data_IF_913600978650
#
_entry.id   IF_913600978650
#
_cell.length_a   1.000
_cell.length_b   1.000
_cell.length_c   1.000
_cell.angle_alpha   90.00
_cell.angle_beta   90.00
_cell.angle_gamma   90.00
#
_symmetry.space_group_name_H-M   'P 1'
#
loop_
_entity.id
_entity.type
_entity.pdbx_description
1 polymer ?
#
# COMPACT_ATOMS: atom_id res chain seq x y z
N UNK A 1 11.44 -20.13 -15.60
CA UNK A 1 11.52 -19.38 -14.99
C UNK A 1 12.97 -18.62 -14.95
N UNK A 2 13.82 -19.59 -14.09
CA UNK A 2 15.48 -19.23 -13.68
C UNK A 2 15.92 -18.37 -15.33
N UNK A 3 15.90 -19.03 -16.25
CA UNK A 3 16.60 -18.86 -17.86
C UNK A 3 15.92 -17.71 -18.20
N UNK A 4 14.42 -17.78 -18.14
CA UNK A 4 13.90 -16.65 -18.85
C UNK A 4 13.72 -15.55 -18.06
N UNK A 5 13.75 -15.47 -16.98
CA UNK A 5 14.72 -14.22 -16.14
C UNK A 5 15.98 -13.37 -16.06
N UNK A 6 17.18 -14.65 -16.32
CA UNK A 6 17.50 -14.02 -16.66
C UNK A 6 18.52 -13.76 -17.76
N UNK A 7 17.55 -13.87 -18.88
CA UNK A 7 17.58 -13.47 -20.42
C UNK A 7 17.42 -11.79 -19.89
N UNK A 8 16.21 -11.74 -19.88
CA UNK A 8 15.18 -10.22 -19.51
C UNK A 8 16.54 -9.35 -18.29
N UNK A 9 17.16 -10.09 -17.88
CA UNK A 9 18.01 -9.15 -16.68
C UNK A 9 19.35 -8.60 -17.47
N UNK A 10 19.33 -9.53 -17.94
CA UNK A 10 20.86 -9.29 -19.45
C UNK A 10 20.83 -8.10 -20.08
N UNK A 11 19.34 -7.97 -20.42
CA UNK A 11 19.05 -6.93 -21.20
C UNK A 11 19.12 -5.35 -20.31
N UNK A 12 18.53 -5.87 -18.86
CA UNK A 12 18.31 -4.55 -18.15
C UNK A 12 19.45 -4.07 -17.43
N UNK A 13 20.25 -4.98 -16.99
CA UNK A 13 21.53 -4.81 -15.73
C UNK A 13 22.80 -4.87 -16.49
N UNK A 14 22.64 -5.40 -17.87
CA UNK A 14 23.77 -5.93 -18.49
C UNK A 14 24.23 -7.53 -18.17
N UNK A 15 24.97 -8.22 -18.78
CA UNK A 15 25.58 -9.12 -18.62
C UNK A 15 25.76 -9.61 -17.25
N UNK A 16 25.11 -11.09 -17.04
CA UNK A 16 25.38 -11.54 -15.64
C UNK A 16 24.43 -12.98 -15.42
N UNK A 17 24.33 -13.49 -14.04
CA UNK A 17 23.69 -14.51 -14.24
C UNK A 17 22.51 -14.74 -12.54
N UNK A 18 21.76 -14.96 -12.96
CA UNK A 18 20.71 -15.37 -11.36
C UNK A 18 21.46 -16.12 -10.18
N UNK A 19 22.27 -16.00 -9.21
CA UNK A 19 22.84 -16.31 -8.23
C UNK A 19 21.82 -17.26 -6.95
N UNK A 20 20.38 -16.51 -6.92
CA UNK A 20 19.31 -16.95 -6.05
C UNK A 20 18.31 -16.53 -6.95
N UNK A 21 17.69 -17.65 -6.28
CA UNK A 21 15.83 -17.21 -7.02
C UNK A 21 15.21 -18.20 -5.56
N UNK A 22 14.83 -17.72 -5.19
CA UNK A 22 13.65 -17.92 -3.92
C UNK A 22 12.37 -17.53 -3.75
N UNK A 23 11.39 -18.61 -3.51
CA UNK A 23 10.11 -17.93 -3.26
C UNK A 23 9.61 -17.49 -1.84
N UNK A 24 9.15 -16.62 -1.67
CA UNK A 24 8.97 -15.61 -0.09
C UNK A 24 7.42 -16.08 -0.07
N UNK A 25 7.03 -16.37 1.08
CA UNK A 25 6.33 -17.06 1.42
C UNK A 25 5.62 -15.53 1.87
N UNK A 26 3.86 -15.57 1.89
CA UNK A 26 2.75 -14.46 1.84
C UNK A 26 2.78 -14.14 0.51
N UNK A 27 1.60 -13.45 0.35
CA UNK A 27 0.80 -13.15 -0.96
C UNK A 27 -0.44 -14.22 -1.13
N UNK A 28 -1.59 -13.88 -0.72
CA UNK A 28 -2.32 -14.92 -1.30
C UNK A 28 -2.93 -14.76 -2.70
N UNK A 29 -2.73 -14.02 -3.06
CA UNK A 29 -3.20 -13.62 -4.61
C UNK A 29 -2.16 -13.27 -5.46
N UNK A 30 -0.99 -13.16 -5.22
CA UNK A 30 0.04 -13.07 -6.03
C UNK A 30 1.54 -13.54 -5.90
N UNK A 31 2.42 -14.30 -6.43
CA UNK A 31 3.75 -14.49 -6.00
C UNK A 31 4.63 -13.71 -5.99
N UNK A 32 5.36 -14.42 -4.58
CA UNK A 32 6.64 -12.83 -4.60
C UNK A 32 7.91 -14.04 -4.21
N UNK A 33 9.05 -13.37 -5.20
CA UNK A 33 10.35 -14.17 -5.49
C UNK A 33 11.40 -13.18 -4.88
N UNK A 34 12.47 -13.78 -4.10
CA UNK A 34 13.67 -12.99 -4.26
C UNK A 34 14.61 -13.59 -5.34
N UNK A 35 15.32 -12.73 -5.93
CA UNK A 35 16.14 -12.60 -6.96
C UNK A 35 17.63 -12.01 -6.60
N UNK A 36 18.39 -12.76 -6.90
CA UNK A 36 20.00 -12.06 -6.47
C UNK A 36 20.82 -12.42 -8.01
N UNK A 37 20.73 -11.42 -8.60
CA UNK A 37 21.60 -11.30 -10.08
C UNK A 37 23.08 -10.47 -9.52
N UNK A 38 23.96 -11.27 -10.06
CA UNK A 38 25.56 -10.67 -10.62
C UNK A 38 26.03 -10.42 -11.86
N UNK A 39 26.71 -8.85 -11.63
CA UNK A 39 27.12 -8.89 -12.82
C UNK A 39 28.20 -8.47 -12.59
N UNK A 40 29.55 -8.57 -12.28
CA UNK A 40 30.84 -9.22 -12.24
C UNK A 40 30.79 -9.48 -10.92
N UNK A 41 31.38 -7.99 -10.17
CA UNK A 41 31.85 -8.48 -8.82
C UNK A 41 30.46 -7.58 -8.03
N UNK A 42 29.21 -7.31 -8.94
CA UNK A 42 28.32 -6.31 -8.19
C UNK A 42 27.09 -7.31 -8.17
N UNK A 43 26.67 -7.28 -6.83
CA UNK A 43 24.82 -8.26 -6.32
C UNK A 43 23.85 -7.67 -6.60
N UNK A 44 23.15 -7.35 -7.36
CA UNK A 44 21.46 -6.57 -7.23
C UNK A 44 20.63 -7.71 -6.96
N UNK A 45 20.39 -7.46 -5.47
CA UNK A 45 19.17 -7.20 -5.45
C UNK A 45 17.67 -7.19 -5.62
N UNK A 46 16.85 -8.05 -6.11
CA UNK A 46 15.85 -7.79 -6.75
C UNK A 46 14.53 -8.23 -6.11
N UNK A 47 13.16 -7.92 -6.28
CA UNK A 47 11.87 -8.47 -6.38
C UNK A 47 11.33 -8.71 -7.10
N UNK A 48 10.82 -10.12 -7.85
CA UNK A 48 9.56 -10.06 -8.90
C UNK A 48 8.28 -10.70 -7.98
N UNK A 49 7.64 -9.70 -8.29
CA UNK A 49 6.03 -10.28 -8.31
C UNK A 49 5.33 -10.42 -9.48
N UNK A 50 5.08 -11.58 -9.29
CA UNK A 50 4.31 -12.47 -10.14
C UNK A 50 2.81 -12.98 -9.91
N UNK A 51 1.86 -12.94 -10.99
CA UNK A 51 0.49 -13.63 -11.38
C UNK A 51 0.71 -14.56 -10.49
N UNK A 52 -0.21 -14.87 -9.56
CA UNK A 52 -1.05 -15.98 -8.67
C UNK A 52 -2.00 -16.82 -9.33
N UNK A 53 -2.29 -17.94 -9.38
CA UNK A 53 -3.44 -19.03 -9.94
C UNK A 53 -5.00 -18.51 -9.40
N UNK A 54 -4.75 -17.39 -8.41
CA UNK A 54 -6.28 -17.25 -7.91
C UNK A 54 -6.52 -15.55 -7.90
N UNK A 55 -7.79 -14.94 -8.03
CA UNK A 55 -8.30 -14.10 -7.84
C UNK A 55 -9.17 -14.28 -6.33
N UNK A 56 -8.60 -12.88 -5.37
CA UNK A 56 -9.02 -13.39 -3.59
C UNK A 56 -9.58 -12.25 -4.01
N UNK A 57 -9.92 -11.37 -4.71
CA UNK A 57 -10.45 -9.89 -4.52
C UNK A 57 -10.51 -9.82 -5.91
N UNK A 58 -11.75 -8.92 -6.13
CA UNK A 58 -12.07 -8.60 -7.81
C UNK A 58 -11.88 -7.14 -8.24
N UNK A 59 -11.44 -6.58 -7.04
CA UNK A 59 -10.96 -4.88 -7.29
C UNK A 59 -9.18 -4.73 -7.17
N UNK A 60 -8.58 -5.67 -6.88
CA UNK A 60 -7.42 -5.63 -6.89
C UNK A 60 -6.79 -4.65 -8.33
N UNK A 61 -5.58 -3.79 -8.11
CA UNK A 61 -5.12 -3.47 -9.71
C UNK A 61 -4.34 -4.75 -10.59
N UNK A 62 -4.69 -4.33 -11.91
CA UNK A 62 -3.67 -5.76 -12.67
C UNK A 62 -2.34 -5.46 -12.78
N UNK A 63 -1.53 -6.59 -12.68
CA UNK A 63 0.08 -5.75 -12.19
C UNK A 63 0.70 -5.17 -13.18
N UNK A 64 0.09 -4.61 -14.24
CA UNK A 64 0.32 -3.49 -15.27
C UNK A 64 0.27 -2.37 -14.86
N UNK A 65 -0.30 -2.47 -14.25
CA UNK A 65 -1.39 -1.01 -13.71
C UNK A 65 -1.10 -0.44 -12.19
N UNK A 66 -0.62 -1.33 -11.29
CA UNK A 66 -0.02 -1.76 -10.07
C UNK A 66 1.56 -0.94 -10.40
N UNK A 67 2.25 -2.00 -11.46
CA UNK A 67 3.84 -1.54 -12.01
C UNK A 67 4.10 -0.16 -12.05
N UNK A 68 2.74 0.53 -13.14
CA UNK A 68 2.74 1.72 -13.53
C UNK A 68 2.60 3.01 -12.41
N UNK A 69 1.55 2.57 -11.62
CA UNK A 69 1.80 3.31 -10.22
C UNK A 69 2.45 3.55 -9.32
N UNK A 70 3.60 2.27 -9.28
CA UNK A 70 4.83 2.42 -8.76
C UNK A 70 6.01 3.09 -9.60
N UNK A 71 5.73 3.07 -10.62
CA UNK A 71 6.87 4.10 -11.37
C UNK A 71 6.47 5.62 -11.16
N UNK A 72 5.00 5.56 -11.00
CA UNK A 72 4.43 7.19 -11.07
C UNK A 72 4.72 7.66 -10.04
N UNK A 73 4.60 6.80 -8.70
CA UNK A 73 5.24 6.87 -7.33
C UNK A 73 6.62 7.26 -7.12
N UNK A 74 7.26 6.28 -7.62
CA UNK A 74 8.91 6.82 -7.46
C UNK A 74 9.35 7.74 -8.22
N UNK A 75 8.69 8.40 -9.73
CA UNK A 75 9.26 9.45 -10.13
C UNK A 75 9.09 10.76 -9.32
N UNK A 76 7.68 10.76 -8.43
CA UNK A 76 7.09 11.53 -7.61
C UNK A 76 7.91 11.55 -5.96
N UNK A 77 8.78 10.52 -6.06
CA UNK A 77 9.40 10.63 -4.60
C UNK A 77 8.96 10.28 -3.59
N UNK A 78 7.44 9.42 -3.58
CA UNK A 78 7.43 8.78 -3.05
C UNK A 78 8.20 7.43 -2.92
N UNK A 79 8.35 7.18 -0.99
CA UNK A 79 9.27 6.08 -1.07
C UNK A 79 8.38 4.45 -1.38
N UNK A 80 8.67 3.92 -2.31
CA UNK A 80 8.28 2.95 -3.02
C UNK A 80 9.76 2.12 -3.82
N UNK A 81 9.84 0.85 -3.60
CA UNK A 81 10.87 -0.08 -4.11
C UNK A 81 11.11 0.71 -5.87
N UNK A 82 12.01 0.47 -6.28
CA UNK A 82 12.42 1.25 -7.37
C UNK A 82 12.25 0.04 -8.30
N UNK A 83 10.55 0.40 -9.11
CA UNK A 83 10.52 -0.21 -10.25
C UNK A 83 11.23 -0.24 -11.46
N UNK A 84 11.54 -1.42 -11.66
CA UNK A 84 12.49 -2.01 -13.06
C UNK A 84 11.56 -2.31 -14.04
N UNK A 85 11.29 -3.49 -14.18
CA UNK A 85 10.72 -3.71 -15.10
C UNK A 85 9.33 -4.48 -14.90
N UNK A 86 8.65 -4.40 -16.59
CA UNK A 86 7.28 -5.25 -16.14
C UNK A 86 7.61 -6.20 -17.51
N UNK A 87 7.08 -7.36 -17.02
CA UNK A 87 6.89 -8.59 -18.25
C UNK A 87 5.52 -9.12 -18.20
N UNK A 88 5.18 -8.70 -19.33
CA UNK A 88 3.53 -8.98 -19.82
C UNK A 88 3.51 -10.68 -19.83
N UNK A 89 4.26 -11.26 -20.20
CA UNK A 89 4.01 -12.89 -20.12
C UNK A 89 5.71 -13.35 -19.88
N UNK A 90 6.01 -13.87 -18.40
CA UNK A 90 6.95 -14.43 -17.77
C UNK A 90 6.47 -16.36 -17.25
N UNK A 91 7.39 -16.91 -18.10
CA UNK A 91 6.24 -17.99 -18.90
C UNK A 91 4.81 -18.12 -18.27
N UNK A 92 4.20 -17.86 -19.31
CA UNK A 92 2.44 -18.00 -18.69
C UNK A 92 2.36 -16.67 -18.37
N UNK A 93 2.39 -16.18 -17.66
CA UNK A 93 2.22 -15.19 -16.59
C UNK A 93 2.97 -13.64 -16.29
N UNK A 94 2.13 -12.53 -16.26
CA UNK A 94 2.54 -11.66 -15.99
C UNK A 94 3.26 -11.40 -14.77
N UNK A 95 4.69 -10.48 -14.61
CA UNK A 95 5.43 -9.96 -13.53
C UNK A 95 6.08 -8.96 -13.53
N UNK A 96 6.45 -8.36 -12.65
CA UNK A 96 7.36 -6.80 -12.89
C UNK A 96 8.26 -7.31 -11.62
N UNK A 97 9.15 -6.52 -12.04
CA UNK A 97 10.62 -6.97 -11.23
C UNK A 97 10.96 -4.95 -10.53
N UNK A 98 11.49 -5.25 -9.38
CA UNK A 98 11.67 -4.36 -8.59
C UNK A 98 12.43 -4.37 -7.60
N UNK A 99 13.70 -3.52 -6.95
CA UNK A 99 14.22 -3.31 -6.19
C UNK A 99 13.95 -4.00 -5.25
N UNK A 100 15.46 -4.99 -4.28
CA UNK A 100 14.15 -5.92 -3.15
C UNK A 100 14.99 -4.78 -1.95
N UNK A 101 14.55 -3.71 -1.13
CA UNK A 101 14.87 -3.30 0.25
C UNK A 101 14.97 -4.26 1.38
N UNK A 102 15.66 -4.10 1.98
CA UNK A 102 15.98 -5.01 3.78
C UNK A 102 14.91 -4.06 4.39
N UNK A 103 14.19 -4.83 5.31
CA UNK A 103 13.52 -4.06 6.44
C UNK A 103 12.95 -4.88 7.39
N UNK A 104 11.72 -4.35 8.09
CA UNK A 104 10.90 -5.09 8.60
C UNK A 104 9.35 -4.79 8.17
N UNK A 105 8.25 -5.76 8.03
CA UNK A 105 7.21 -5.27 7.22
C UNK A 105 5.91 -6.35 8.24
N UNK A 106 6.36 -7.21 9.24
CA UNK A 106 5.83 -7.45 9.96
C UNK A 106 4.97 -6.41 11.11
N UNK A 107 3.89 -5.85 10.69
CA UNK A 107 3.42 -5.07 11.69
C UNK A 107 3.58 -5.04 13.66
N UNK A 108 2.95 -6.53 13.41
CA UNK A 108 3.40 -6.49 15.33
C UNK A 108 4.86 -6.33 15.72
N UNK A 109 5.99 -6.90 14.58
CA UNK A 109 7.37 -6.92 14.85
C UNK A 109 7.59 -5.25 15.15
N UNK A 110 7.06 -4.62 13.85
CA UNK A 110 7.28 -3.17 13.90
C UNK A 110 7.07 -2.42 15.13
N UNK A 111 5.66 -2.86 15.78
CA UNK A 111 5.18 -2.33 17.14
C UNK A 111 6.31 -2.61 17.92
N UNK A 112 6.58 -3.63 18.52
CA UNK A 112 7.48 -3.86 19.56
C UNK A 112 8.65 -4.78 19.39
N UNK A 113 9.66 -4.62 18.31
CA UNK A 113 11.01 -5.08 18.54
C UNK A 113 11.76 -3.73 18.93
N UNK A 114 12.37 -3.76 20.30
CA UNK A 114 13.48 -2.70 20.55
C UNK A 114 14.50 -2.35 19.56
N UNK A 115 14.79 -2.77 18.57
CA UNK A 115 15.67 -2.36 18.02
C UNK A 115 15.06 -1.64 16.62
N UNK A 116 13.44 -1.12 16.83
CA UNK A 116 13.16 -0.21 16.00
C UNK A 116 12.24 0.81 16.90
N UNK A 117 12.67 0.93 18.03
CA UNK A 117 12.37 1.85 18.98
C UNK A 117 12.24 3.37 18.29
N UNK A 118 13.61 3.86 17.75
CA UNK A 118 13.59 5.03 17.54
C UNK A 118 13.29 5.31 16.09
N UNK A 119 13.08 4.48 15.31
CA UNK A 119 12.10 4.42 14.10
C UNK A 119 10.79 4.93 14.43
N UNK A 120 9.63 4.35 15.41
CA UNK A 120 8.87 4.76 15.71
C UNK A 120 8.24 5.90 16.11
N UNK A 121 9.70 6.64 16.53
CA UNK A 121 9.31 8.29 17.21
C UNK A 121 9.51 8.82 15.90
N UNK A 122 9.85 8.47 14.77
CA UNK A 122 9.47 8.97 13.27
C UNK A 122 8.64 8.77 12.50
N UNK A 123 8.24 7.96 12.48
CA UNK A 123 6.65 7.10 11.79
C UNK A 123 5.87 7.76 11.34
N UNK A 124 5.16 8.10 12.81
CA UNK A 124 3.87 9.33 12.48
C UNK A 124 3.92 10.24 11.45
N UNK A 125 5.46 11.01 11.67
CA UNK A 125 5.72 11.50 10.72
C UNK A 125 6.04 11.91 9.13
N UNK A 126 7.23 10.46 9.15
CA UNK A 126 7.30 9.80 8.07
C UNK A 126 5.58 9.19 7.19
N UNK A 127 4.80 8.86 7.62
CA UNK A 127 3.67 8.09 7.38
C UNK A 127 2.62 9.39 6.54
N UNK A 128 2.80 10.54 7.08
CA UNK A 128 2.12 12.28 7.30
C UNK A 128 2.56 12.20 5.87
N UNK A 129 4.24 12.47 5.64
CA UNK A 129 5.16 12.82 4.46
C UNK A 129 4.66 11.77 2.73
N UNK A 130 4.62 10.28 3.45
CA UNK A 130 4.39 9.95 1.98
C UNK A 130 2.68 9.57 1.63
N UNK A 131 1.88 9.56 2.34
CA UNK A 131 0.79 10.27 2.29
C UNK A 131 0.69 11.52 1.44
N UNK A 132 1.23 12.77 1.81
CA UNK A 132 0.89 14.00 1.37
C UNK A 132 1.50 13.68 -0.45
N UNK A 133 2.45 13.16 -0.37
CA UNK A 133 3.38 12.70 -1.78
C UNK A 133 1.95 11.76 -2.59
N UNK A 134 1.46 10.62 -2.10
CA UNK A 134 0.56 9.98 -2.32
C UNK A 134 -0.37 10.66 -3.07
N UNK A 135 -1.02 11.30 -2.29
CA UNK A 135 -2.35 11.84 -2.62
C UNK A 135 -2.20 13.33 -3.51
N UNK A 136 -1.16 13.69 -3.74
CA UNK A 136 -0.52 14.87 -5.06
C UNK A 136 -0.33 14.57 -5.99
N UNK A 137 -0.44 12.91 -6.02
CA UNK A 137 -0.11 12.14 -7.61
C UNK A 137 -1.48 12.64 -8.12
N UNK A 138 -0.69 13.02 -9.59
CA UNK A 138 -1.96 13.72 -10.71
C UNK A 138 -2.60 12.38 -11.17
N UNK A 139 -4.10 12.36 -11.21
CA UNK A 139 -5.17 11.11 -11.81
C UNK A 139 -4.33 11.21 -13.19
N UNK A 140 -4.78 12.34 -13.93
CA UNK A 140 -3.72 12.23 -15.40
C UNK A 140 -2.90 10.94 -15.61
N UNK A 141 -1.87 10.90 -14.74
CA UNK A 141 -0.37 10.33 -14.95
C UNK A 141 -0.84 8.78 -14.51
N UNK A 142 -2.09 8.59 -14.14
CA UNK A 142 -2.75 7.06 -13.83
C UNK A 142 -4.15 6.96 -14.59
N UNK A 143 -4.30 7.08 -15.35
CA UNK A 143 -5.88 7.48 -16.37
C UNK A 143 -6.48 5.69 -16.04
N UNK A 144 -5.87 4.66 -15.66
CA UNK A 144 -6.39 3.68 -15.41
C UNK A 144 -7.40 3.82 -14.08
N UNK A 145 -6.81 4.32 -12.98
CA UNK A 145 -7.68 4.69 -11.89
C UNK A 145 -9.31 5.58 -12.04
N UNK A 146 -10.00 4.79 -12.03
CA UNK A 146 -10.95 5.68 -12.75
C UNK A 146 -11.77 6.07 -11.50
N UNK A 147 -12.51 7.84 -11.74
CA UNK A 147 -12.97 8.15 -10.56
C UNK A 147 -14.18 7.56 -10.27
N UNK A 148 -14.59 7.95 -9.26
CA UNK A 148 -16.24 7.19 -8.65
C UNK A 148 -16.74 8.04 -9.17
N UNK A 149 -18.12 7.54 -9.75
CA UNK A 149 -19.44 7.99 -10.14
C UNK A 149 -19.91 8.67 -9.25
N UNK A 150 -20.43 8.34 -8.12
CA UNK A 150 -20.39 9.10 -6.43
C UNK A 150 -19.98 9.25 -5.86
N UNK A 151 -20.20 10.25 -4.97
CA UNK A 151 -18.94 11.03 -3.87
C UNK A 151 -18.41 10.08 -3.09
N UNK A 152 -17.10 10.04 -2.95
CA UNK A 152 -16.17 8.55 -2.53
C UNK A 152 -16.81 8.11 -1.30
N UNK A 153 -17.25 8.53 -0.20
CA UNK A 153 -18.04 8.61 0.89
C UNK A 153 -19.29 7.54 0.47
N UNK A 154 -20.48 7.41 -0.39
CA UNK A 154 -21.19 6.92 -1.21
C UNK A 154 -20.78 5.96 -1.85
N UNK A 155 -19.88 5.90 -2.59
CA UNK A 155 -19.32 4.61 -3.29
C UNK A 155 -18.63 3.77 -2.27
N UNK A 156 -17.79 3.93 -1.35
CA UNK A 156 -17.40 2.96 -0.33
C UNK A 156 -18.73 2.57 0.48
N UNK A 157 -19.57 3.17 1.03
CA UNK A 157 -20.74 2.49 1.36
C UNK A 157 -21.79 1.54 0.87
N UNK A 158 -21.79 1.84 -0.34
CA UNK A 158 -22.53 0.92 -1.60
C UNK A 158 -21.43 -0.01 -1.34
N UNK A 159 -20.59 -0.33 -1.65
CA UNK A 159 -19.75 -1.16 -1.97
C UNK A 159 -19.47 -2.17 -0.61
N UNK A 160 -19.41 -1.57 0.88
CA UNK A 160 -19.50 -2.26 1.89
C UNK A 160 -21.10 -2.98 2.28
N UNK A 161 -22.35 -2.34 1.51
CA UNK A 161 -23.41 -3.14 1.79
C UNK A 161 -23.63 -4.28 0.72
N UNK A 162 -23.01 -4.38 -0.50
CA UNK A 162 -22.70 -5.00 -1.54
C UNK A 162 -22.19 -6.35 -1.08
N UNK A 163 -20.65 -6.23 -0.36
CA UNK A 163 -19.89 -7.32 0.19
C UNK A 163 -20.72 -7.72 1.76
N UNK A 164 -21.55 -6.87 2.26
CA UNK A 164 -22.42 -8.00 3.27
C UNK A 164 -23.53 -8.21 2.51
N UNK A 165 -24.30 -7.84 1.53
CA UNK A 165 -24.93 -8.88 1.18
C UNK A 165 -24.66 -10.48 0.11
N UNK A 166 -23.57 -10.51 -0.10
CA UNK A 166 -22.54 -11.04 -0.54
C UNK A 166 -22.10 -12.56 0.42
N UNK A 167 -22.45 -12.35 1.18
CA UNK A 167 -21.97 -13.01 2.68
C UNK A 167 -23.45 -13.86 2.85
N UNK A 168 -24.10 -13.13 1.94
CA UNK A 168 -25.71 -14.35 2.30
C UNK A 168 -26.24 -14.79 3.63
N UNK A 169 -25.76 -13.66 4.97
CA UNK A 169 -26.07 -14.36 5.98
C UNK A 169 -26.40 -12.97 7.02
N UNK A 170 -27.01 -12.84 8.29
CA UNK A 170 -27.54 -11.95 8.91
C UNK A 170 -26.26 -11.13 9.34
N UNK A 171 -25.85 -9.83 9.53
CA UNK A 171 -25.09 -9.26 10.35
C UNK A 171 -25.57 -8.01 11.40
N UNK A 172 -26.52 -8.10 11.78
CA UNK A 172 -27.20 -6.88 12.55
C UNK A 172 -26.65 -6.07 12.73
N UNK A 173 -24.92 -6.04 13.62
CA UNK A 173 -24.34 -4.92 14.27
C UNK A 173 -23.56 -4.18 12.86
N UNK A 174 -23.02 -4.49 11.74
CA UNK A 174 -22.60 -4.40 10.56
C UNK A 174 -23.66 -3.40 9.82
N UNK A 175 -24.92 -4.23 9.65
CA UNK A 175 -26.16 -3.56 9.31
C UNK A 175 -26.31 -1.90 10.06
N UNK A 176 -26.44 -2.30 11.46
CA UNK A 176 -26.82 -1.15 11.98
C UNK A 176 -25.81 0.17 11.73
N UNK A 177 -24.37 -0.05 11.39
CA UNK A 177 -23.31 0.44 11.64
C UNK A 177 -22.94 0.94 10.26
N UNK A 178 -23.61 0.38 9.40
CA UNK A 178 -23.83 1.09 7.84
C UNK A 178 -24.70 1.71 8.11
N UNK A 179 -25.75 1.52 8.44
CA UNK A 179 -27.13 2.63 8.60
C UNK A 179 -26.57 3.87 9.39
N UNK A 180 -26.06 3.87 10.50
CA UNK A 180 -25.29 5.40 10.84
C UNK A 180 -24.17 5.93 10.06
N UNK A 181 -23.26 5.08 9.26
CA UNK A 181 -22.76 6.04 8.16
C UNK A 181 -23.96 6.94 7.54
N UNK A 182 -24.90 6.35 6.80
CA UNK A 182 -25.31 6.62 5.69
C UNK A 182 -26.46 7.89 6.43
N UNK A 183 -26.62 7.85 7.25
CA UNK A 183 -27.19 8.96 8.13
C UNK A 183 -26.41 9.97 8.59
N UNK A 184 -25.30 9.82 8.67
CA UNK A 184 -24.16 11.06 8.82
C UNK A 184 -23.33 10.90 8.26
N UNK A 185 -23.32 11.82 6.79
CA UNK A 185 -22.48 11.08 5.87
C UNK A 185 -21.29 12.38 5.82
N UNK A 186 -19.93 12.23 5.87
CA UNK A 186 -19.09 12.98 5.40
C UNK A 186 -18.92 14.21 4.70
N UNK A 187 -18.66 15.69 4.89
CA UNK A 187 -18.46 16.59 3.91
C UNK A 187 -17.72 16.53 2.57
N UNK A 188 -18.29 16.65 1.40
CA UNK A 188 -17.05 15.79 0.39
C UNK A 188 -15.68 16.41 -0.03
N UNK A 189 -14.90 15.60 0.01
CA UNK A 189 -13.72 16.12 -0.90
C UNK A 189 -13.39 15.84 -1.83
N UNK A 190 -12.57 16.68 -2.75
CA UNK A 190 -12.44 15.90 -4.17
C UNK A 190 -11.55 14.62 -4.19
N UNK A 191 -12.00 13.72 -4.54
CA UNK A 191 -10.45 12.77 -5.19
C UNK A 191 -9.12 12.93 -5.16
N UNK A 192 -8.65 12.14 -4.49
CA UNK A 192 -7.43 12.08 -4.77
C UNK A 192 -6.77 10.57 -5.05
N UNK A 193 -5.20 10.41 -5.97
CA UNK A 193 -5.09 8.79 -5.06
C UNK A 193 -5.06 8.45 -4.12
N UNK A 194 -5.41 7.11 -3.63
CA UNK A 194 -5.35 6.87 -2.16
C UNK A 194 -4.59 5.67 -2.61
N UNK A 195 -3.48 5.08 -1.35
CA UNK A 195 -2.87 3.65 -1.32
C UNK A 195 -4.29 2.58 -1.29
N UNK A 196 -5.38 2.79 -0.70
CA UNK A 196 -6.00 1.73 0.20
C UNK A 196 -5.89 0.92 1.29
N UNK A 197 -4.56 0.53 1.59
CA UNK A 197 -4.42 -0.14 2.63
C UNK A 197 -3.41 0.63 3.20
N UNK A 198 -3.48 1.45 3.58
CA UNK A 198 -2.12 2.13 4.65
C UNK A 198 -2.16 1.79 5.73
N UNK A 199 -1.56 1.09 6.14
CA UNK A 199 -1.69 0.43 7.29
C UNK A 199 0.29 -0.14 7.53
N UNK A 200 0.57 -0.10 9.07
CA UNK A 200 2.06 -0.30 9.64
C UNK A 200 2.51 -1.52 9.03
N UNK A 201 1.59 -2.73 8.73
CA UNK A 201 1.66 -4.06 7.87
C UNK A 201 2.31 -3.60 6.62
N UNK A 202 2.21 -2.53 6.27
CA UNK A 202 2.44 -2.61 4.65
C UNK A 202 3.43 -1.26 4.45
N UNK A 203 4.00 -1.11 5.63
CA UNK A 203 5.31 -0.70 5.59
C UNK A 203 6.99 -1.40 5.73
N UNK A 204 7.67 -0.12 4.88
CA UNK A 204 9.20 -1.23 5.03
C UNK A 204 9.68 -0.80 6.18
N UNK A 205 10.11 -1.04 6.94
CA UNK A 205 10.82 -0.27 8.35
C UNK A 205 12.24 -0.59 8.79
N UNK A 206 12.92 0.13 8.29
CA UNK A 206 14.43 -0.33 9.33
C UNK A 206 14.71 0.49 10.48
N UNK A 207 16.14 0.11 11.36
CA UNK A 207 16.51 0.87 12.51
C UNK A 207 16.56 2.70 12.63
N UNK A 208 16.24 3.29 11.57
CA UNK A 208 16.59 4.90 11.12
C UNK A 208 15.29 5.07 11.03
N UNK A 209 13.73 4.08 10.26
CA UNK A 209 12.63 4.76 9.89
C UNK A 209 11.74 4.25 8.83
N UNK A 210 10.98 4.68 8.06
CA UNK A 210 10.46 4.65 7.00
C UNK A 210 10.95 4.07 5.94
N UNK A 211 11.35 2.84 5.26
CA UNK A 211 12.13 2.77 3.96
C UNK A 211 11.60 2.74 3.20
N UNK A 212 10.07 2.09 3.21
CA UNK A 212 8.74 1.96 1.86
C UNK A 212 7.57 1.80 2.09
N UNK A 213 6.72 2.22 1.26
CA UNK A 213 5.30 2.05 1.30
C UNK A 213 5.22 1.09 0.00
N UNK A 214 4.85 -0.31 0.81
CA UNK A 214 4.06 -1.44 0.12
C UNK A 214 2.78 -1.99 -0.19
N UNK A 215 2.69 -2.44 -1.35
CA UNK A 215 1.33 -3.29 -1.55
C UNK A 215 0.04 -2.45 -2.17
N UNK A 216 0.49 -1.82 -3.43
CA UNK A 216 -0.54 -1.09 -3.97
C UNK A 216 -1.85 -1.57 -4.45
N UNK A 217 -1.81 -2.90 -4.38
CA UNK A 217 -2.89 -3.18 -5.09
C UNK A 217 -4.16 -2.81 -5.16
N UNK A 218 -4.58 -1.92 -3.87
CA UNK A 218 -6.00 -2.04 -3.80
C UNK A 218 -6.08 -0.15 -3.91
N UNK A 219 -5.16 0.70 -4.59
CA UNK A 219 -4.86 1.67 -4.99
C UNK A 219 -6.01 1.92 -5.64
N UNK A 220 -6.99 3.43 -5.58
CA UNK A 220 -7.62 3.87 -6.26
C UNK A 220 -7.82 5.29 -6.32
N UNK A 221 -9.18 6.35 -6.97
CA UNK A 221 -9.30 7.60 -6.67
C UNK A 221 -10.43 7.36 -5.51
N UNK A 222 -10.01 7.99 -4.54
CA UNK A 222 -10.63 7.90 -3.16
C UNK A 222 -10.92 9.33 -2.05
N UNK A 223 -11.43 9.03 -1.60
CA UNK A 223 -11.24 10.68 -0.06
C UNK A 223 -10.02 9.89 0.77
N UNK A 224 -9.34 11.16 0.40
CA UNK A 224 -7.70 11.53 1.30
C UNK A 224 -8.29 11.04 2.70
N UNK A 225 -9.33 10.78 3.56
CA UNK A 225 -9.41 10.36 4.51
C UNK A 225 -9.56 8.49 4.67
N UNK A 226 -9.61 7.83 3.78
CA UNK A 226 -9.54 6.75 3.59
C UNK A 226 -8.42 6.46 4.30
N UNK A 227 -7.06 6.49 3.78
CA UNK A 227 -5.64 6.73 4.22
C UNK A 227 -5.53 7.09 5.66
N UNK A 228 -5.83 8.15 5.64
CA UNK A 228 -5.63 8.61 7.05
C UNK A 228 -6.29 8.11 8.18
N UNK A 229 -7.27 7.13 8.30
CA UNK A 229 -8.29 6.86 8.59
C UNK A 229 -7.97 5.27 9.14
N UNK A 230 -7.85 4.67 8.18
CA UNK A 230 -7.16 3.02 7.65
C UNK A 230 -6.24 2.89 9.12
N UNK A 231 -4.88 3.26 9.29
CA UNK A 231 -3.92 3.10 10.03
C UNK A 231 -4.71 2.97 11.34
N UNK A 232 -5.56 3.89 11.66
CA UNK A 232 -6.61 4.04 13.15
C UNK A 232 -6.95 2.95 13.55
N UNK A 233 -7.28 1.85 12.61
CA UNK A 233 -8.33 0.66 12.76
C UNK A 233 -7.55 -0.09 13.67
N UNK A 234 -8.62 -0.30 15.24
CA UNK A 234 -8.22 -1.29 16.08
C UNK A 234 -7.43 -2.23 15.93
N UNK A 235 -7.47 -3.09 15.13
CA UNK A 235 -7.05 -4.32 14.76
C UNK A 235 -5.60 -3.65 13.79
N UNK A 236 -5.18 -2.71 13.61
CA UNK A 236 -3.52 -2.26 13.02
C UNK A 236 -2.70 -2.29 14.28
N UNK A 237 -3.08 -1.79 15.25
CA UNK A 237 -2.30 -1.44 16.84
C UNK A 237 -1.49 -2.51 17.25
N UNK A 238 -1.49 -3.76 17.01
CA UNK A 238 -1.47 -5.25 17.20
C UNK A 238 -1.13 -4.84 19.10
N UNK A 239 -1.99 -4.43 19.49
CA UNK A 239 -1.89 -4.64 21.43
C UNK A 239 -1.79 -3.26 21.62
N UNK A 240 -0.72 -2.02 20.99
CA UNK A 240 -0.22 -1.06 21.45
C UNK A 240 -1.73 0.07 21.09
N UNK A 241 -2.75 -0.22 22.49
CA UNK A 241 -4.09 0.48 22.01
C UNK A 241 -3.84 2.43 22.33
N UNK A 242 -3.11 2.44 23.43
CA UNK A 242 -2.67 3.35 23.61
C UNK A 242 -1.98 4.26 22.23
N UNK A 243 -1.50 3.74 21.56
CA UNK A 243 -1.17 4.26 20.14
C UNK A 243 -1.95 4.25 18.98
N UNK A 244 -2.86 5.00 18.85
CA UNK A 244 -4.21 5.06 18.15
C UNK A 244 -3.62 5.00 16.20
N UNK A 245 -2.49 5.34 16.19
CA UNK A 245 -2.09 5.65 14.82
C UNK A 245 -1.12 4.27 14.54
N UNK A 246 -1.61 3.06 14.41
CA UNK A 246 -1.40 1.80 13.85
C UNK A 246 -0.42 1.37 15.05
N UNK A 247 -0.26 1.48 16.59
CA UNK A 247 0.63 1.04 17.55
C UNK A 247 1.83 1.83 17.51
N UNK A 248 1.69 2.68 16.65
CA UNK A 248 3.21 3.50 16.51
C UNK A 248 3.15 5.06 17.11
N UNK A 249 2.02 5.72 16.94
CA UNK A 249 2.20 6.70 17.74
C UNK A 249 0.67 7.42 17.77
N UNK A 250 0.24 8.59 18.15
CA UNK A 250 -0.52 9.44 18.26
C UNK A 250 -1.29 9.83 17.16
N UNK A 251 -2.46 10.58 16.87
CA UNK A 251 -3.02 10.94 15.66
C UNK A 251 -2.72 12.90 15.53
N UNK A 252 -3.11 13.05 16.33
CA UNK A 252 -2.73 14.45 16.43
C UNK A 252 -1.43 15.30 15.56
N UNK A 253 -0.45 14.74 15.79
CA UNK A 253 1.07 15.11 14.87
C UNK A 253 0.97 14.50 13.76
N UNK A 254 0.69 13.34 13.24
CA UNK A 254 0.35 12.96 11.70
C UNK A 254 -0.37 13.83 11.34
N UNK A 255 -1.84 14.37 11.69
CA UNK A 255 -2.55 14.63 11.09
C UNK A 255 -2.17 16.06 10.92
N UNK A 256 -1.84 16.84 12.01
CA UNK A 256 -1.23 18.36 11.85
C UNK A 256 -0.18 18.08 10.38
N UNK A 257 0.74 16.98 10.73
CA UNK A 257 1.87 17.47 9.56
C UNK A 257 1.32 17.13 8.15
N UNK A 258 0.22 16.27 8.12
CA UNK A 258 -0.55 15.52 6.43
C UNK A 258 -1.31 17.19 6.35
N UNK A 259 -1.69 18.09 7.22
CA UNK A 259 -2.37 19.33 6.80
C UNK A 259 -1.83 19.96 6.41
N UNK A 260 -1.02 20.61 7.27
CA UNK A 260 0.67 21.16 6.99
C UNK A 260 1.25 21.05 5.45
N UNK A 261 1.39 19.93 5.10
CA UNK A 261 1.99 19.80 3.76
C UNK A 261 0.63 19.76 2.70
N UNK A 262 -0.39 19.46 2.46
CA UNK A 262 -1.16 19.19 1.74
C UNK A 262 -1.97 20.76 2.13
N UNK A 263 -2.08 21.59 2.45
CA UNK A 263 -2.66 22.71 2.62
C UNK A 263 -4.15 22.42 2.96
N UNK A 264 -4.52 20.87 3.84
CA UNK A 264 -5.91 20.55 3.99
C UNK A 264 -6.20 21.23 5.45
N UNK A 265 -7.46 20.94 5.80
CA UNK A 265 -7.93 21.25 7.18
C UNK A 265 -8.62 20.00 7.52
N UNK A 266 -8.16 19.36 7.77
CA UNK A 266 -9.00 17.77 8.24
C UNK A 266 -8.99 17.46 9.68
N UNK A 267 -10.49 17.68 10.26
CA UNK A 267 -10.42 17.13 11.82
C UNK A 267 -10.14 15.82 11.94
N UNK A 268 -9.64 15.64 13.64
CA UNK A 268 -9.60 13.96 14.04
C UNK A 268 -10.92 13.29 13.72
N UNK A 269 -11.93 14.14 14.35
CA UNK A 269 -13.12 14.14 14.33
C UNK A 269 -13.77 13.09 13.04
N UNK A 270 -13.41 13.58 11.65
CA UNK A 270 -13.43 13.53 10.63
C UNK A 270 -13.30 11.95 10.15
N UNK A 271 -12.26 11.51 10.85
CA UNK A 271 -11.56 9.70 10.36
C UNK A 271 -12.85 9.15 10.86
N UNK A 272 -13.18 9.35 12.56
CA UNK A 272 -14.09 8.81 12.60
C UNK A 272 -15.42 7.74 11.81
N UNK A 273 -15.12 8.14 10.69
CA UNK A 273 -16.50 7.76 9.49
C UNK A 273 -16.35 6.80 8.87
N UNK A 274 -14.54 6.98 8.93
CA UNK A 274 -13.70 6.17 7.66
C UNK A 274 -12.60 5.05 8.40
N UNK A 275 -12.79 5.22 9.85
CA UNK A 275 -11.96 4.10 10.85
C UNK A 275 -13.49 2.90 11.19
#
# INVERSE_FOLDING_TARGET
MKEALEAALREILGPGEVVALRRLPGGASKEAWAVDYRTGEALHPLFLRRAGGGVIYSKTLALAEEFRLLQVAWAHGVKVPEPLHYFPDLEGREAFLMRRLEGETIGARVVRRPELARARETLPQAMAEELAKIHALSPDEVPFLQPPSLPSWRAALEEAYRDLDALGEPHPALEWGLRWLLDHPPRELPPVVVHGDFRVGNLLVDGEGLVAVLDWEFAHLGDPREDLAWPLVRAWRFGEDGKRLGGVGEVGPFLERYNALTGRDIAEEELFWWE
#
